data_IF_475838950766
#
_entry.id   IF_475838950766
#
_cell.length_a   1.000
_cell.length_b   1.000
_cell.length_c   1.000
_cell.angle_alpha   90.00
_cell.angle_beta   90.00
_cell.angle_gamma   90.00
#
_symmetry.space_group_name_H-M   'P 1'
#
loop_
_entity.id
_entity.type
_entity.pdbx_description
1 polymer ?
#
# COMPACT_ATOMS: atom_id res chain seq x y z
N UNK A 1 -9.99 -6.40 -7.12
CA UNK A 1 -9.40 -6.98 -5.71
C UNK A 1 -10.34 -5.98 -4.65
N UNK A 2 -10.80 -5.31 -4.77
CA UNK A 2 -11.80 -4.38 -3.91
C UNK A 2 -12.20 -5.58 -2.79
N UNK A 3 -11.89 -6.24 -2.36
CA UNK A 3 -12.27 -7.20 -1.35
C UNK A 3 -11.68 -6.55 -0.16
N UNK A 4 -10.92 -5.44 -0.04
CA UNK A 4 -10.30 -4.59 0.89
C UNK A 4 -11.85 -4.07 1.05
N UNK A 5 -12.32 -4.25 2.60
CA UNK A 5 -13.67 -4.21 1.80
C UNK A 5 -14.28 -3.09 2.46
N UNK A 6 -14.91 -2.67 1.67
CA UNK A 6 -15.97 -1.30 1.61
C UNK A 6 -16.88 -0.92 3.16
N UNK A 7 -16.98 -2.34 3.90
CA UNK A 7 -17.28 -1.77 4.75
C UNK A 7 -16.55 -1.47 6.11
N UNK A 8 -15.14 -1.76 5.63
CA UNK A 8 -14.19 -0.84 6.66
C UNK A 8 -13.78 0.24 6.29
N UNK A 9 -13.89 0.54 4.98
CA UNK A 9 -12.88 1.48 4.37
C UNK A 9 -13.63 2.49 3.68
N UNK A 10 -13.44 3.68 3.68
CA UNK A 10 -14.36 4.45 3.12
C UNK A 10 -13.72 5.16 1.84
N UNK A 11 -14.42 5.13 1.23
CA UNK A 11 -14.20 5.31 -0.01
C UNK A 11 -14.09 7.32 -0.38
N UNK A 12 -13.00 7.26 -0.89
CA UNK A 12 -12.68 9.02 -0.85
C UNK A 12 -12.00 9.25 -2.49
N UNK A 13 -12.84 10.01 -2.98
CA UNK A 13 -12.26 10.64 -4.36
C UNK A 13 -11.17 9.17 -5.13
N UNK A 14 -11.93 8.07 -5.25
CA UNK A 14 -11.72 7.10 -6.02
C UNK A 14 -10.40 5.69 -4.71
N UNK A 15 -10.72 6.58 -3.59
CA UNK A 15 -9.31 6.06 -3.09
C UNK A 15 -10.37 5.15 -1.96
N UNK A 16 -9.95 4.07 -1.24
CA UNK A 16 -10.58 3.50 -0.37
C UNK A 16 -9.84 4.03 1.08
N UNK A 17 -10.40 4.28 2.47
CA UNK A 17 -9.69 4.81 3.26
C UNK A 17 -10.45 4.11 4.86
N UNK A 18 -9.31 3.80 5.85
CA UNK A 18 -9.87 3.18 7.01
C UNK A 18 -9.04 3.28 7.63
N UNK A 19 -9.05 2.78 9.10
CA UNK A 19 -8.04 2.77 10.45
C UNK A 19 -6.68 2.34 10.05
N UNK A 20 -5.64 2.55 10.33
CA UNK A 20 -4.54 2.22 9.94
C UNK A 20 -4.78 1.01 10.60
N UNK A 21 -4.90 0.26 11.89
CA UNK A 21 -5.16 -1.06 11.75
C UNK A 21 -6.17 -2.57 11.05
N UNK A 22 -7.27 -1.55 10.66
CA UNK A 22 -8.23 -2.43 10.88
C UNK A 22 -7.61 -2.38 8.80
N UNK A 23 -7.19 -1.50 7.79
CA UNK A 23 -6.63 -1.41 6.75
C UNK A 23 -5.22 -2.84 6.31
N UNK A 24 -4.60 -2.49 7.50
CA UNK A 24 -3.43 -3.74 7.11
C UNK A 24 -4.00 -5.05 7.71
N UNK A 25 -4.89 -5.18 8.71
CA UNK A 25 -5.13 -6.53 9.09
C UNK A 25 -6.41 -7.09 7.88
N UNK A 26 -6.82 -6.44 7.13
CA UNK A 26 -7.98 -6.59 5.87
C UNK A 26 -6.62 -7.33 4.84
N UNK A 27 -5.50 -6.36 4.50
CA UNK A 27 -4.04 -7.12 3.61
C UNK A 27 -3.88 -7.89 4.32
N UNK A 28 -3.11 -8.54 5.82
CA UNK A 28 -2.98 -9.64 6.04
C UNK A 28 -3.90 -10.45 5.88
N UNK A 29 -5.23 -10.75 5.80
CA UNK A 29 -5.82 -11.86 5.37
C UNK A 29 -5.97 -12.10 3.99
N UNK A 30 -5.34 -10.95 3.39
CA UNK A 30 -5.53 -11.41 1.72
C UNK A 30 -4.06 -11.91 0.96
N UNK A 31 -2.93 -11.85 2.70
CA UNK A 31 -1.79 -12.97 2.07
C UNK A 31 -0.71 -11.47 1.78
N UNK A 32 -1.01 -10.72 2.12
CA UNK A 32 -0.10 -9.47 1.75
C UNK A 32 0.57 -8.83 2.93
N UNK A 33 2.16 -8.61 2.96
CA UNK A 33 3.01 -8.37 3.63
C UNK A 33 3.72 -7.48 3.11
N UNK A 34 4.28 -5.89 4.26
CA UNK A 34 4.22 -4.89 4.11
C UNK A 34 6.22 -5.28 3.40
N UNK A 35 6.07 -5.09 1.96
CA UNK A 35 7.56 -5.19 1.65
C UNK A 35 8.68 -4.03 1.43
N UNK A 36 8.02 -2.47 1.46
CA UNK A 36 8.86 -1.68 0.91
C UNK A 36 7.96 -0.20 1.65
N UNK A 37 8.78 0.93 2.06
CA UNK A 37 8.12 1.82 2.61
C UNK A 37 8.62 3.07 1.95
N UNK A 38 7.88 4.18 2.01
CA UNK A 38 8.83 5.63 1.51
C UNK A 38 7.99 6.56 2.00
N UNK A 39 8.78 7.95 2.09
CA UNK A 39 7.91 8.91 2.29
C UNK A 39 7.47 10.15 1.30
N UNK A 40 6.88 10.16 1.13
CA UNK A 40 6.37 11.55 0.25
C UNK A 40 6.03 12.50 0.42
N UNK A 41 6.64 13.52 0.27
CA UNK A 41 5.99 15.02 0.50
C UNK A 41 5.26 15.62 0.05
N UNK A 42 4.41 15.99 0.44
CA UNK A 42 3.07 16.83 -0.30
C UNK A 42 3.28 18.02 -0.20
N UNK A 43 4.07 18.96 0.83
CA UNK A 43 4.30 20.48 0.84
C UNK A 43 5.84 20.08 1.47
N UNK A 44 6.37 21.41 1.36
CA UNK A 44 7.57 21.44 2.26
C UNK A 44 7.89 21.01 3.21
N UNK A 45 6.47 20.97 4.30
CA UNK A 45 6.55 20.67 5.67
C UNK A 45 5.64 19.51 5.91
N UNK A 46 5.31 18.98 4.92
CA UNK A 46 3.92 17.95 5.06
C UNK A 46 4.56 16.77 4.60
N UNK A 47 4.59 15.62 5.16
CA UNK A 47 5.42 14.32 4.83
C UNK A 47 4.28 13.45 5.18
N UNK A 48 3.55 11.89 4.13
CA UNK A 48 3.24 11.00 4.48
C UNK A 48 3.85 10.01 4.19
N UNK A 49 3.58 8.80 4.47
CA UNK A 49 4.25 7.32 4.66
C UNK A 49 3.78 6.51 3.36
N UNK A 50 3.88 6.74 1.90
CA UNK A 50 3.76 5.28 1.18
C UNK A 50 4.08 4.30 1.78
N UNK A 51 3.29 2.69 1.81
CA UNK A 51 3.80 1.70 2.40
C UNK A 51 3.23 0.57 1.13
N UNK A 52 4.18 -0.46 0.95
CA UNK A 52 4.03 -1.03 -0.55
C UNK A 52 3.51 -2.48 0.38
N UNK A 53 2.52 -3.20 0.05
CA UNK A 53 2.32 -4.27 0.42
C UNK A 53 2.37 -5.10 -1.06
N UNK A 54 2.57 -6.84 -0.82
CA UNK A 54 2.44 -7.66 -1.64
C UNK A 54 2.41 -9.17 -1.13
N UNK A 55 1.89 -9.97 -2.14
CA UNK A 55 1.83 -11.54 -1.78
C UNK A 55 2.57 -12.45 -2.85
N UNK A 56 3.57 -12.58 -1.96
CA UNK A 56 4.34 -13.68 -2.39
C UNK A 56 3.51 -14.90 -3.02
N UNK A 57 2.60 -15.39 -2.91
CA UNK A 57 1.72 -16.14 -3.55
C UNK A 57 1.22 -16.34 -4.29
N UNK A 58 -0.04 -15.02 -4.36
CA UNK A 58 -0.93 -14.60 -5.46
C UNK A 58 0.17 -13.40 -6.33
N UNK A 59 0.64 -12.92 -5.82
CA UNK A 59 1.58 -11.44 -6.90
C UNK A 59 0.49 -10.49 -6.72
N UNK A 60 -0.75 -10.07 -6.14
CA UNK A 60 -1.13 -9.26 -5.90
C UNK A 60 -0.43 -8.28 -4.67
N UNK A 61 -0.90 -6.81 -4.75
CA UNK A 61 0.11 -6.06 -4.32
C UNK A 61 -0.93 -5.00 -4.26
N UNK A 62 -0.56 -3.69 -3.55
CA UNK A 62 -1.58 -2.98 -2.80
C UNK A 62 -0.65 -1.59 -2.38
N UNK A 63 -0.35 -0.49 -2.80
CA UNK A 63 -0.13 0.80 -2.30
C UNK A 63 -0.91 1.29 -1.08
N UNK A 64 -0.60 1.97 -0.06
CA UNK A 64 -1.23 2.69 0.86
C UNK A 64 -0.85 3.84 1.01
N UNK A 65 -1.47 4.73 1.34
CA UNK A 65 -0.77 6.58 1.85
C UNK A 65 -1.52 5.79 3.48
N UNK A 66 -0.49 6.14 4.40
CA UNK A 66 -0.74 6.25 5.90
C UNK A 66 -0.62 7.80 6.28
N UNK A 67 -1.51 8.34 6.75
CA UNK A 67 -2.22 9.85 7.26
C UNK A 67 -1.41 9.35 8.53
N UNK A 68 -0.79 11.35 8.87
CA UNK A 68 -1.02 11.45 10.38
C UNK A 68 -1.85 10.84 11.58
N UNK A 69 -3.48 11.03 10.78
CA UNK A 69 -4.22 10.90 11.95
C UNK A 69 -4.99 9.38 12.03
N UNK A 70 -3.55 8.36 11.85
CA UNK A 70 -4.10 7.07 11.85
C UNK A 70 -4.99 6.40 10.72
N UNK A 71 -5.25 7.29 9.93
CA UNK A 71 -6.19 6.66 8.71
C UNK A 71 -5.19 6.47 7.50
N UNK A 72 -5.16 4.95 6.82
CA UNK A 72 -4.16 4.73 5.97
C UNK A 72 -5.53 4.84 4.43
N UNK A 73 -4.93 5.05 3.21
CA UNK A 73 -5.75 5.00 1.79
C UNK A 73 -5.16 4.24 1.08
N UNK A 74 -6.13 3.48 0.88
CA UNK A 74 -5.18 2.42 -0.76
C UNK A 74 -5.69 2.99 -2.04
N UNK A 75 -4.45 3.08 -2.41
CA UNK A 75 -4.28 4.08 -3.68
C UNK A 75 -4.48 3.55 -5.11
N UNK A 76 -3.37 2.47 -4.91
CA UNK A 76 -3.16 1.45 -6.46
C UNK A 76 -3.19 -0.12 -5.46
N UNK A 77 -3.50 -0.53 -6.81
CA UNK A 77 -3.61 -2.09 -6.38
C UNK A 77 -3.24 -2.57 -7.79
N UNK A 78 -2.58 -4.03 -7.89
CA UNK A 78 -3.02 -4.92 -9.10
C UNK A 78 -2.12 -6.37 -8.61
N UNK A 79 -1.62 -6.86 -9.65
CA UNK A 79 -0.76 -8.30 -10.06
C UNK A 79 0.16 -8.64 -10.13
N UNK A 80 0.76 -9.42 -10.17
CA UNK A 80 1.94 -9.99 -10.90
C UNK A 80 2.96 -9.10 -10.28
N UNK A 81 2.93 -8.82 -9.00
CA UNK A 81 4.22 -8.35 -8.18
C UNK A 81 5.57 -9.29 -8.37
N UNK A 82 6.53 -8.30 -8.85
CA UNK A 82 7.74 -8.95 -8.52
C UNK A 82 9.07 -8.19 -8.68
N UNK A 83 10.02 -8.71 -7.80
CA UNK A 83 11.05 -7.84 -7.53
C UNK A 83 11.78 -7.70 -8.78
N UNK A 84 12.48 -6.86 -9.26
CA UNK A 84 13.05 -6.82 -10.57
C UNK A 84 14.64 -7.07 -9.77
N UNK A 85 15.50 -8.00 -10.01
CA UNK A 85 17.09 -7.75 -9.96
C UNK A 85 17.96 -6.97 -10.90
N UNK A 86 18.55 -6.55 -10.52
CA UNK A 86 19.38 -5.59 -10.98
C UNK A 86 20.43 -5.80 -11.59
N UNK A 87 20.88 -5.48 -12.78
CA UNK A 87 22.27 -6.56 -12.98
C UNK A 87 23.36 -5.62 -12.93
N UNK A 88 24.64 -6.54 -12.55
CA UNK A 88 25.72 -5.87 -12.28
C UNK A 88 26.14 -4.79 -13.08
N UNK A 89 26.28 -3.13 -13.25
CA UNK A 89 27.17 -2.67 -13.76
C UNK A 89 26.10 -1.35 -14.29
N UNK A 90 24.63 -2.17 -14.14
CA UNK A 90 23.64 -1.10 -14.01
C UNK A 90 23.33 0.05 -13.42
N UNK A 91 23.69 -0.85 -12.05
CA UNK A 91 23.26 -0.39 -11.08
C UNK A 91 24.44 1.23 -11.23
N UNK A 92 25.12 1.40 -11.86
CA UNK A 92 25.79 2.65 -11.91
C UNK A 92 25.28 3.91 -12.79
#
# INVERSE_FOLDING_TARGET
>A
KPEISSTSIIRVSGSQCGPTPVARMELDKLGEKLVASALMKVTPTDTLIVTFFSSPETGEWTVMIDGKNGISCMVMWGGNWRTVRQETGQES
#
